data_IF_266639655463
#
_entry.id   IF_266639655463
#
_cell.length_a   1.000
_cell.length_b   1.000
_cell.length_c   1.000
_cell.angle_alpha   90.00
_cell.angle_beta   90.00
_cell.angle_gamma   90.00
#
_symmetry.space_group_name_H-M   'P 1'
#
loop_
_entity.id
_entity.type
_entity.pdbx_description
1 polymer ?
#
# COMPACT_ATOMS: atom_id res chain seq x y z
N UNK A 1 18.54 31.22 -8.97
CA UNK A 1 16.94 31.36 -8.70
C UNK A 1 17.46 30.14 -8.32
N UNK A 2 16.49 29.76 -6.59
CA UNK A 2 16.75 28.90 -6.33
C UNK A 2 15.76 28.36 -6.52
N UNK A 3 15.26 26.50 -6.69
CA UNK A 3 14.24 25.92 -7.02
C UNK A 3 13.41 25.58 -6.15
N UNK A 4 11.99 25.46 -6.01
CA UNK A 4 11.45 25.73 -4.83
C UNK A 4 10.97 24.20 -5.18
N UNK A 5 10.72 23.51 -4.28
CA UNK A 5 9.91 22.71 -4.16
C UNK A 5 8.98 22.16 -3.23
N UNK A 6 7.62 21.76 -4.29
CA UNK A 6 6.00 21.80 -3.08
C UNK A 6 6.47 20.63 -2.46
N UNK A 7 5.47 20.98 -0.91
CA UNK A 7 5.71 20.08 -0.22
C UNK A 7 4.05 19.90 0.34
N UNK A 8 3.37 18.45 -0.12
CA UNK A 8 2.27 18.79 0.60
C UNK A 8 1.82 17.83 1.39
N UNK A 9 0.74 18.01 2.59
CA UNK A 9 0.04 17.46 3.61
C UNK A 9 0.13 15.66 3.21
N UNK A 10 -0.47 15.13 2.14
CA UNK A 10 -0.64 13.81 2.00
C UNK A 10 -0.06 13.36 0.76
N UNK A 11 0.17 12.33 0.34
CA UNK A 11 0.85 11.37 -0.97
C UNK A 11 -0.27 11.58 -1.87
N UNK A 12 -1.67 11.77 -1.77
CA UNK A 12 -2.01 11.93 -3.01
C UNK A 12 -2.74 13.38 -3.73
N UNK A 13 -1.77 14.41 -2.79
CA UNK A 13 -2.66 16.05 -3.10
C UNK A 13 -1.43 16.13 -4.41
N UNK A 14 -0.26 15.40 -4.82
CA UNK A 14 0.89 15.40 -5.38
C UNK A 14 -0.12 15.22 -7.20
N UNK A 15 -0.96 14.48 -6.98
CA UNK A 15 -1.90 14.19 -8.25
C UNK A 15 -2.25 15.27 -8.96
N UNK A 16 -2.42 16.53 -8.28
CA UNK A 16 -2.63 17.74 -8.37
C UNK A 16 -1.72 18.49 -9.47
N UNK A 17 -0.20 17.56 -9.74
CA UNK A 17 0.34 18.12 -10.69
C UNK A 17 0.92 17.04 -12.17
N UNK A 18 -0.08 15.98 -12.24
CA UNK A 18 -0.21 14.98 -13.48
C UNK A 18 -0.82 15.67 -14.19
N UNK A 19 -1.70 16.61 -14.64
CA UNK A 19 -1.95 17.74 -15.81
C UNK A 19 -0.57 17.93 -16.90
N UNK A 20 0.09 17.90 -15.93
CA UNK A 20 1.51 18.79 -16.11
C UNK A 20 3.10 17.18 -16.85
N UNK A 21 1.89 15.92 -16.40
CA UNK A 21 2.66 14.65 -17.11
C UNK A 21 4.30 14.39 -16.50
N UNK A 22 4.63 15.02 -15.09
CA UNK A 22 6.01 14.92 -14.27
C UNK A 22 6.74 13.45 -15.01
N UNK A 23 5.63 12.67 -14.53
CA UNK A 23 6.39 11.17 -14.63
C UNK A 23 6.53 10.18 -16.68
N UNK A 24 5.97 10.81 -17.32
CA UNK A 24 5.97 10.63 -18.71
C UNK A 24 6.92 10.25 -19.66
N UNK A 25 7.72 8.98 -19.05
CA UNK A 25 8.79 8.64 -20.16
C UNK A 25 10.05 8.48 -19.26
N UNK A 26 10.06 8.50 -18.01
CA UNK A 26 10.82 9.03 -16.96
C UNK A 26 11.06 7.56 -16.08
N UNK A 27 11.70 7.31 -15.34
CA UNK A 27 11.65 6.80 -14.10
C UNK A 27 11.31 7.43 -12.92
N UNK A 28 10.52 7.05 -12.06
CA UNK A 28 9.90 7.55 -10.57
C UNK A 28 11.01 6.60 -10.13
N UNK A 29 12.10 7.38 -8.93
CA UNK A 29 12.18 7.16 -7.91
C UNK A 29 11.26 7.53 -6.56
N UNK A 30 10.52 6.60 -6.03
CA UNK A 30 10.09 6.52 -4.39
C UNK A 30 10.74 6.31 -3.34
N UNK A 31 10.87 7.36 -2.98
CA UNK A 31 11.46 6.92 -1.12
C UNK A 31 9.66 7.51 -0.26
N UNK A 32 9.76 5.92 -0.05
CA UNK A 32 7.87 5.88 0.63
C UNK A 32 8.49 4.43 1.67
N UNK A 33 7.75 4.35 2.93
CA UNK A 33 7.69 3.66 3.83
C UNK A 33 6.65 2.15 3.52
N UNK A 34 5.89 2.66 2.60
CA UNK A 34 4.02 2.37 2.23
C UNK A 34 4.41 2.16 0.90
N UNK A 35 4.63 0.89 0.09
CA UNK A 35 4.11 0.85 -1.56
C UNK A 35 2.57 1.11 -1.75
N UNK A 36 2.51 2.09 -2.47
CA UNK A 36 1.35 2.72 -2.63
C UNK A 36 0.71 2.56 -4.29
N UNK A 37 0.86 0.97 -4.20
CA UNK A 37 0.89 0.34 -5.63
C UNK A 37 -0.53 -1.00 -5.58
N UNK A 38 -1.54 -0.02 -5.67
CA UNK A 38 -2.83 -1.73 -5.88
C UNK A 38 -3.36 -1.03 -6.68
N UNK A 39 -4.33 -2.07 -7.51
CA UNK A 39 -5.40 -2.29 -8.62
C UNK A 39 -6.29 -1.31 -8.58
N UNK A 40 -6.68 -0.07 -9.25
CA UNK A 40 -7.56 0.42 -9.10
C UNK A 40 -9.13 0.31 -8.53
N UNK A 41 -9.53 0.72 -7.78
CA UNK A 41 -11.09 0.37 -7.46
C UNK A 41 -11.80 0.19 -8.86
N UNK A 42 -12.95 -0.07 -8.71
CA UNK A 42 -13.43 -0.87 -9.60
C UNK A 42 -14.43 0.85 -10.29
N UNK A 43 -14.11 1.26 -11.92
CA UNK A 43 -14.23 2.12 -12.44
C UNK A 43 -13.84 3.16 -12.51
N UNK A 44 -12.14 3.33 -11.43
CA UNK A 44 -10.93 4.48 -11.48
C UNK A 44 -10.74 4.38 -12.69
N UNK A 45 -10.10 3.48 -13.40
CA UNK A 45 -9.37 3.46 -14.52
C UNK A 45 -10.24 4.32 -15.77
N UNK A 46 -11.61 3.94 -15.71
CA UNK A 46 -12.44 5.19 -16.43
C UNK A 46 -12.58 6.64 -16.00
N UNK A 47 -12.92 6.34 -14.39
CA UNK A 47 -13.14 7.76 -14.64
C UNK A 47 -11.48 8.64 -14.36
N UNK A 48 -10.42 8.34 -14.37
CA UNK A 48 -9.23 8.83 -14.44
C UNK A 48 -8.86 9.11 -15.96
N UNK A 49 -9.25 8.30 -16.85
CA UNK A 49 -9.48 8.55 -18.55
C UNK A 49 -9.98 9.97 -18.73
N UNK A 50 -11.18 10.26 -18.13
CA UNK A 50 -12.16 10.96 -18.32
C UNK A 50 -11.46 12.41 -17.76
N UNK A 51 -10.64 12.22 -16.41
CA UNK A 51 -9.86 13.53 -15.98
C UNK A 51 -9.33 13.92 -17.27
N UNK A 52 -8.40 13.12 -17.65
CA UNK A 52 -7.30 13.23 -19.00
C UNK A 52 -7.90 13.97 -19.74
N UNK A 53 -8.56 13.76 -20.35
CA UNK A 53 -9.53 14.13 -21.90
C UNK A 53 -10.22 15.65 -21.37
N UNK A 54 -10.21 16.67 -20.21
CA UNK A 54 -10.16 17.88 -19.96
C UNK A 54 -11.41 18.35 -19.36
N UNK A 55 -11.78 17.87 -18.27
CA UNK A 55 -13.14 18.32 -17.34
C UNK A 55 -12.83 18.45 -15.99
N UNK A 56 -12.11 17.51 -15.31
CA UNK A 56 -12.33 17.30 -14.34
C UNK A 56 -10.77 16.84 -13.63
N UNK A 57 -10.29 17.69 -12.74
CA UNK A 57 -8.81 17.43 -12.10
C UNK A 57 -8.45 16.12 -11.64
N UNK A 58 -7.91 15.24 -11.98
CA UNK A 58 -7.28 13.77 -10.76
C UNK A 58 -7.35 14.40 -9.53
N UNK A 59 -6.92 15.57 -8.89
CA UNK A 59 -7.08 15.78 -7.41
C UNK A 59 -9.01 15.94 -6.93
N UNK A 60 -9.52 15.93 -7.91
CA UNK A 60 -11.23 15.49 -7.47
C UNK A 60 -11.25 14.52 -7.40
N UNK A 61 -10.62 13.13 -7.68
CA UNK A 61 -11.22 11.68 -7.54
C UNK A 61 -10.22 11.39 -6.42
N UNK A 62 -9.24 11.93 -5.97
CA UNK A 62 -8.45 11.95 -4.69
C UNK A 62 -9.54 11.39 -3.25
N UNK A 63 -9.44 10.27 -3.02
CA UNK A 63 -10.39 9.72 -1.74
C UNK A 63 -10.06 10.03 -0.69
N UNK A 64 -10.35 11.22 -0.07
CA UNK A 64 -10.08 11.91 1.26
C UNK A 64 -10.26 10.12 2.34
N UNK A 65 -8.79 10.78 3.38
CA UNK A 65 -8.96 9.68 4.32
C UNK A 65 -9.65 10.06 5.37
N UNK A 66 -9.93 9.01 6.02
CA UNK A 66 -9.62 7.28 5.92
C UNK A 66 -10.92 6.78 5.01
N UNK A 67 -11.18 7.20 3.93
CA UNK A 67 -12.17 6.71 3.12
C UNK A 67 -11.42 5.91 2.37
N UNK A 68 -11.78 4.34 2.29
CA UNK A 68 -11.43 3.22 1.60
C UNK A 68 -12.91 2.72 1.02
N UNK A 69 -12.53 2.17 -0.37
CA UNK A 69 -13.49 1.74 -1.37
C UNK A 69 -14.92 2.44 -1.83
N UNK A 70 -13.99 3.95 -2.41
CA UNK A 70 -15.16 4.83 -3.00
C UNK A 70 -14.88 4.22 -4.62
N UNK A 71 -15.82 4.01 -5.35
CA UNK A 71 -16.00 3.39 -6.64
C UNK A 71 -15.53 4.62 -7.43
N UNK A 72 -14.77 4.87 -8.56
CA UNK A 72 -13.72 5.61 -9.34
C UNK A 72 -13.39 6.63 -9.22
N UNK A 73 -13.00 6.48 -7.84
CA UNK A 73 -11.77 7.13 -6.81
C UNK A 73 -10.67 6.72 -6.58
N UNK A 74 -9.38 7.31 -6.56
CA UNK A 74 -8.28 6.56 -5.83
C UNK A 74 -7.48 7.32 -4.91
N UNK A 75 -6.70 6.43 -3.88
CA UNK A 75 -6.32 7.08 -2.52
C UNK A 75 -4.92 7.06 -2.59
N UNK A 76 -4.05 7.19 -1.24
CA UNK A 76 -2.84 6.48 -1.29
C UNK A 76 -2.42 5.16 -1.45
N UNK A 77 -3.17 4.22 -1.30
CA UNK A 77 -3.20 2.91 -1.32
C UNK A 77 -2.53 2.42 -3.00
N UNK A 78 -3.31 3.51 -4.21
CA UNK A 78 -3.63 3.22 -5.33
C UNK A 78 -2.82 3.90 -6.37
N UNK A 79 -2.55 5.09 -5.59
CA UNK A 79 -1.66 5.90 -6.27
C UNK A 79 -1.08 5.92 -7.33
N UNK A 80 -0.38 4.97 -7.19
CA UNK A 80 1.27 4.71 -8.39
C UNK A 80 0.29 4.15 -9.38
N UNK A 81 -0.52 3.25 -9.53
CA UNK A 81 -1.68 2.68 -10.50
C UNK A 81 -2.53 4.24 -11.03
N UNK A 82 -3.40 4.88 -10.31
CA UNK A 82 -3.60 5.94 -10.55
C UNK A 82 -2.61 6.75 -11.44
N UNK A 83 -1.37 7.25 -11.14
CA UNK A 83 -0.44 7.63 -11.94
C UNK A 83 -0.08 7.18 -13.41
N UNK A 84 -0.06 5.86 -13.14
CA UNK A 84 -0.03 4.76 -14.57
C UNK A 84 -1.03 4.99 -15.52
N UNK A 85 -2.09 5.64 -15.20
CA UNK A 85 -3.14 5.58 -16.20
C UNK A 85 -3.28 7.43 -16.57
N UNK A 86 -3.04 8.73 -15.94
CA UNK A 86 -3.31 9.86 -16.23
C UNK A 86 -1.37 10.44 -16.31
N UNK A 87 -0.64 10.17 -15.34
CA UNK A 87 0.48 10.96 -15.72
C UNK A 87 1.82 10.17 -16.58
N UNK A 88 1.25 9.13 -17.25
CA UNK A 88 1.95 8.07 -17.81
C UNK A 88 3.48 7.29 -17.24
N UNK A 89 3.17 7.14 -16.09
CA UNK A 89 4.26 6.29 -15.33
C UNK A 89 4.43 4.95 -15.94
N UNK A 90 5.67 4.67 -16.62
CA UNK A 90 5.44 3.13 -16.71
C UNK A 90 6.80 2.50 -15.62
N UNK A 91 7.93 3.11 -15.27
CA UNK A 91 8.96 2.34 -14.25
C UNK A 91 8.75 3.41 -13.24
N UNK A 92 9.05 2.43 -11.99
CA UNK A 92 8.86 2.92 -10.63
C UNK A 92 10.52 2.22 -10.11
N UNK A 93 10.86 2.64 -9.65
CA UNK A 93 11.36 2.37 -8.46
C UNK A 93 11.73 2.54 -7.24
N UNK A 94 11.24 1.51 -6.02
CA UNK A 94 10.43 1.89 -4.81
C UNK A 94 11.63 1.84 -3.92
N UNK A 95 11.73 2.59 -3.33
CA UNK A 95 13.30 2.78 -2.10
C UNK A 95 12.89 2.43 -0.68
N UNK A 96 12.50 0.60 -0.51
CA UNK A 96 11.82 1.12 1.49
C UNK A 96 12.87 1.37 2.31
N UNK A 97 12.51 2.18 2.93
CA UNK A 97 13.16 2.61 4.39
C UNK A 97 13.55 0.93 5.24
N UNK A 98 14.30 0.62 5.01
CA UNK A 98 15.11 -0.72 5.26
C UNK A 98 16.55 -0.32 5.86
N UNK A 99 17.00 -0.19 6.90
CA UNK A 99 18.11 -0.39 7.63
C UNK A 99 19.18 -1.63 7.13
N UNK A 100 18.67 -3.18 7.07
CA UNK A 100 19.26 -4.33 7.26
C UNK A 100 19.39 -4.68 5.37
N UNK A 101 20.15 -5.27 5.22
CA UNK A 101 20.47 -5.82 3.39
C UNK A 101 20.42 -7.61 3.29
N UNK A 102 20.33 -7.90 5.21
CA UNK A 102 20.39 -9.19 4.96
C UNK A 102 19.08 -9.89 4.47
N UNK A 103 18.98 -10.52 3.77
CA UNK A 103 17.77 -11.71 3.11
C UNK A 103 16.50 -10.73 2.68
N UNK A 104 17.28 -9.07 1.79
CA UNK A 104 16.20 -8.33 1.11
C UNK A 104 15.73 -9.00 0.60
N UNK A 105 15.90 -9.80 -0.37
CA UNK A 105 14.95 -10.33 -1.41
C UNK A 105 13.93 -11.04 -0.60
N UNK A 106 14.00 -12.13 0.02
CA UNK A 106 12.89 -12.41 0.91
C UNK A 106 11.63 -11.12 0.96
N UNK A 107 12.33 -9.83 2.14
CA UNK A 107 11.68 -8.72 1.93
C UNK A 107 10.76 -8.29 0.98
N UNK A 108 11.69 -8.47 0.18
CA UNK A 108 11.00 -7.73 -1.39
C UNK A 108 9.83 -8.39 -1.81
N UNK A 109 10.18 -9.32 -2.25
CA UNK A 109 8.98 -10.48 -2.36
C UNK A 109 7.93 -10.21 -1.23
N UNK A 110 8.01 -10.71 -0.07
CA UNK A 110 7.05 -10.36 1.02
C UNK A 110 6.40 -9.05 0.67
N UNK A 111 6.83 -7.67 0.24
CA UNK A 111 6.30 -6.83 0.49
C UNK A 111 5.20 -6.77 -0.81
N UNK A 112 5.86 -6.99 -1.80
CA UNK A 112 4.57 -6.89 -2.84
C UNK A 112 3.75 -8.01 -3.31
N UNK A 113 3.83 -8.92 -2.11
CA UNK A 113 3.17 -10.37 -2.40
C UNK A 113 1.68 -10.35 -2.04
N UNK A 114 0.92 -9.18 -1.42
CA UNK A 114 -0.10 -9.01 -1.09
C UNK A 114 -1.25 -8.05 -2.32
N UNK A 115 -0.05 -7.67 -3.35
CA UNK A 115 -1.01 -6.78 -4.75
C UNK A 115 -1.59 -7.67 -5.35
N UNK A 116 -2.46 -7.32 -5.77
CA UNK A 116 -3.61 -8.62 -7.13
C UNK A 116 -2.99 -8.08 -8.31
N UNK A 117 -2.66 -9.19 -9.06
CA UNK A 117 -2.09 -8.97 -9.94
C UNK A 117 -3.22 -8.62 -11.37
N UNK A 118 -4.74 -8.49 -11.15
CA UNK A 118 -5.66 -8.02 -11.93
C UNK A 118 -5.78 -9.23 -12.86
N UNK A 119 -5.31 -10.07 -12.61
CA UNK A 119 -5.21 -11.13 -13.72
C UNK A 119 -4.06 -11.64 -14.89
N UNK A 120 -2.77 -10.76 -14.89
CA UNK A 120 -2.04 -10.29 -15.47
C UNK A 120 -0.77 -11.13 -14.91
N UNK A 121 -0.05 -11.56 -15.75
CA UNK A 121 1.44 -11.92 -15.40
C UNK A 121 2.48 -11.13 -15.16
N UNK A 122 2.57 -11.56 -14.02
CA UNK A 122 3.81 -10.69 -13.26
C UNK A 122 5.36 -10.48 -13.22
N UNK A 123 5.61 -11.47 -14.21
CA UNK A 123 7.22 -12.14 -14.18
C UNK A 123 8.35 -11.46 -13.66
N UNK A 124 8.19 -11.78 -12.16
CA UNK A 124 9.33 -11.15 -10.99
C UNK A 124 10.69 -11.76 -11.41
N UNK A 125 11.32 -10.95 -11.28
CA UNK A 125 13.07 -12.03 -11.46
C UNK A 125 13.57 -10.57 -10.57
N UNK A 126 14.60 -11.69 -9.34
CA UNK A 126 15.41 -11.06 -8.61
C UNK A 126 17.26 -10.67 -9.39
N UNK A 127 17.54 -9.62 -9.17
CA UNK A 127 18.57 -9.09 -9.69
C UNK A 127 19.81 -9.09 -8.60
N UNK A 128 21.11 -8.62 -8.30
CA UNK A 128 21.66 -8.29 -7.38
C UNK A 128 21.51 -6.98 -6.47
N UNK A 129 20.64 -6.47 -7.15
CA UNK A 129 20.40 -4.67 -6.44
C UNK A 129 19.13 -4.86 -6.44
N UNK A 130 18.04 -5.80 -6.90
CA UNK A 130 16.72 -5.18 -6.78
C UNK A 130 15.58 -6.39 -7.20
N UNK A 131 14.53 -6.37 -6.52
CA UNK A 131 13.77 -7.47 -6.80
C UNK A 131 12.78 -6.51 -8.20
N UNK A 132 12.59 -7.37 -9.69
CA UNK A 132 11.58 -6.34 -10.49
C UNK A 132 10.42 -7.33 -10.64
N UNK A 133 9.19 -6.28 -11.36
CA UNK A 133 8.27 -7.58 -11.14
C UNK A 133 6.97 -6.29 -11.90
N UNK A 134 6.47 -6.85 -12.61
CA UNK A 134 5.08 -6.05 -13.17
C UNK A 134 3.89 -6.07 -12.75
N UNK A 135 3.17 -5.31 -12.30
CA UNK A 135 2.05 -4.93 -11.33
C UNK A 135 1.32 -3.10 -11.60
N UNK A 136 -0.03 -3.62 -11.78
CA UNK A 136 -1.11 -2.93 -12.13
C UNK A 136 -0.48 -1.84 -13.41
N UNK A 137 0.13 -2.41 -14.54
CA UNK A 137 0.56 -1.79 -15.34
C UNK A 137 2.20 -1.31 -15.57
N UNK A 138 2.74 -0.97 -14.21
CA UNK A 138 3.89 -0.54 -13.94
C UNK A 138 5.33 -1.21 -13.89
N UNK A 139 6.30 -1.41 -14.24
CA UNK A 139 7.19 -1.89 -14.01
C UNK A 139 7.86 -1.10 -12.58
N UNK A 140 7.92 -2.05 -11.79
CA UNK A 140 8.35 -1.80 -10.47
C UNK A 140 9.79 -2.40 -10.16
N UNK A 141 10.83 -1.96 -9.74
CA UNK A 141 11.90 -2.10 -9.33
C UNK A 141 11.74 -2.25 -7.22
N UNK A 142 12.19 -2.94 -6.78
CA UNK A 142 12.24 -2.99 -5.06
C UNK A 142 13.89 -2.89 -4.70
N UNK A 143 14.38 -1.91 -4.84
CA UNK A 143 15.52 -1.43 -4.28
C UNK A 143 16.06 -1.07 -2.65
N UNK A 144 16.96 -1.85 -2.14
CA UNK A 144 17.19 -1.47 -1.05
C UNK A 144 18.36 -0.22 -1.34
N UNK A 145 18.30 1.02 -0.09
CA UNK A 145 19.02 2.04 0.02
C UNK A 145 20.42 1.96 -0.54
N UNK A 146 21.16 0.97 -0.16
CA UNK A 146 22.79 0.74 -0.24
C UNK A 146 22.66 0.21 -1.82
N UNK A 147 21.91 -0.08 -2.51
CA UNK A 147 21.96 -0.78 -3.75
C UNK A 147 21.71 0.17 -4.78
N UNK A 148 20.86 1.16 -4.40
CA UNK A 148 20.19 1.78 -4.86
C UNK A 148 21.23 3.19 -6.65
N UNK A 149 22.77 3.15 -5.92
CA UNK A 149 23.25 3.96 -6.36
C UNK A 149 23.97 2.60 -7.98
N UNK A 150 24.33 1.72 -7.24
CA UNK A 150 24.08 0.57 -8.30
C UNK A 150 23.37 -0.46 -9.04
N UNK A 151 22.18 0.02 -8.64
CA UNK A 151 20.70 -0.15 -9.49
C UNK A 151 21.10 0.87 -10.74
N UNK A 152 20.59 2.41 -10.42
CA UNK A 152 20.69 3.63 -11.45
C UNK A 152 21.75 3.29 -12.32
N UNK A 153 22.58 3.30 -12.00
CA UNK A 153 23.78 3.08 -13.07
C UNK A 153 23.69 1.68 -13.94
N UNK A 154 23.28 0.73 -13.53
CA UNK A 154 23.34 -0.51 -14.54
C UNK A 154 21.69 -0.64 -14.96
N UNK A 155 20.81 -0.30 -15.02
CA UNK A 155 19.71 -0.42 -15.07
C UNK A 155 18.68 0.93 -15.46
N UNK A 156 18.84 1.67 -15.36
CA UNK A 156 17.79 3.12 -15.48
C UNK A 156 18.43 3.37 -16.42
N UNK A 157 17.85 3.95 -17.54
CA UNK A 157 18.50 4.58 -18.78
C UNK A 157 17.37 6.08 -19.51
N UNK A 158 16.60 6.31 -18.88
CA UNK A 158 15.66 7.20 -19.02
C UNK A 158 16.16 7.94 -17.48
N UNK A 159 15.46 9.56 -17.80
CA UNK A 159 15.43 10.89 -16.56
C UNK A 159 15.15 10.54 -15.89
N UNK A 160 15.79 10.48 -14.76
CA UNK A 160 15.10 10.31 -13.29
C UNK A 160 14.08 11.68 -12.67
N UNK A 161 13.08 11.31 -12.12
CA UNK A 161 12.51 12.05 -11.10
C UNK A 161 12.07 11.43 -9.87
N UNK A 162 12.13 11.99 -8.89
CA UNK A 162 12.52 11.36 -7.63
C UNK A 162 11.07 12.10 -6.95
N UNK A 163 10.20 11.43 -6.09
CA UNK A 163 9.18 11.83 -4.97
C UNK A 163 9.48 10.96 -3.84
N UNK A 164 9.09 11.84 -2.84
CA UNK A 164 9.68 11.21 -1.40
C UNK A 164 7.99 11.77 -1.01
N UNK A 165 7.63 10.76 -0.19
CA UNK A 165 7.03 10.47 1.44
C UNK A 165 7.60 10.65 2.16
N UNK A 166 7.71 11.78 3.75
CA UNK A 166 8.83 11.25 4.91
C UNK A 166 8.20 10.66 6.08
N UNK A 167 6.98 9.89 5.53
CA UNK A 167 7.11 8.59 6.63
C UNK A 167 8.22 7.66 6.09
N UNK A 168 9.13 7.82 5.16
CA UNK A 168 10.16 6.72 5.02
C UNK A 168 11.09 6.63 5.95
N UNK A 169 11.39 8.32 6.83
CA UNK A 169 12.20 8.86 8.07
C UNK A 169 11.88 8.14 9.46
N UNK A 170 10.78 7.19 9.16
CA UNK A 170 10.03 6.90 10.63
C UNK A 170 9.72 5.74 10.60
N UNK A 171 9.72 4.82 11.79
CA UNK A 171 9.23 3.72 12.03
C UNK A 171 8.00 2.84 12.10
N UNK A 172 7.51 1.97 11.97
CA UNK A 172 6.13 1.70 12.05
C UNK A 172 5.43 1.99 13.62
N UNK A 173 5.91 2.67 14.19
CA UNK A 173 5.74 3.37 15.44
C UNK A 173 5.66 5.12 15.56
N UNK A 174 6.10 4.94 14.27
CA UNK A 174 6.39 6.86 14.55
C UNK A 174 7.56 7.40 14.81
N UNK A 175 9.03 6.39 15.29
CA UNK A 175 10.14 6.54 15.62
C UNK A 175 11.19 6.94 14.39
N UNK A 176 11.91 8.13 14.33
CA UNK A 176 13.21 8.50 13.63
C UNK A 176 13.94 6.68 13.59
N UNK A 177 13.75 6.53 12.37
CA UNK A 177 14.88 4.95 11.58
C UNK A 177 15.68 5.88 10.52
N UNK A 178 16.00 6.92 10.34
CA UNK A 178 16.66 7.79 9.34
C UNK A 178 16.83 9.37 9.49
N UNK A 179 18.02 9.69 9.30
CA UNK A 179 17.71 11.02 9.22
C UNK A 179 17.93 12.19 7.93
N UNK A 180 17.02 12.88 8.53
CA UNK A 180 17.01 14.43 7.28
C UNK A 180 18.51 14.08 6.46
N UNK A 181 19.59 14.01 6.76
CA UNK A 181 20.86 13.66 6.03
C UNK A 181 20.90 12.26 4.98
N UNK A 182 20.45 11.47 5.54
CA UNK A 182 20.34 10.16 4.76
C UNK A 182 19.40 9.93 3.71
N UNK A 183 18.24 10.83 3.87
CA UNK A 183 17.68 10.82 3.14
C UNK A 183 17.82 11.56 1.95
N UNK A 184 18.37 12.84 2.32
CA UNK A 184 18.88 13.89 1.12
C UNK A 184 20.34 13.19 0.41
N UNK A 185 21.27 12.66 1.05
CA UNK A 185 22.00 11.76 0.64
C UNK A 185 21.90 10.73 -0.68
N UNK A 186 20.78 9.84 -0.25
CA UNK A 186 20.00 8.97 -1.29
C UNK A 186 19.58 9.70 -2.18
N UNK A 187 18.77 10.56 -2.34
CA UNK A 187 18.20 12.01 -3.08
C UNK A 187 19.19 12.49 -4.03
N UNK A 188 20.24 12.52 -3.15
CA UNK A 188 21.22 13.36 -4.16
C UNK A 188 21.65 12.23 -5.71
N UNK A 189 22.10 10.86 -4.70
CA UNK A 189 22.46 9.94 -5.54
C UNK A 189 21.26 9.15 -6.82
N UNK A 190 19.72 9.64 -6.81
CA UNK A 190 19.32 9.86 -8.09
C UNK A 190 19.42 10.53 -8.83
N UNK A 191 20.18 11.38 -8.32
CA UNK A 191 20.09 12.74 -9.67
C UNK A 191 18.46 13.33 -9.67
N UNK A 192 18.62 14.09 -11.38
CA UNK A 192 17.46 14.89 -11.78
C UNK A 192 16.41 15.40 -10.99
N UNK A 193 15.26 15.86 -11.59
CA UNK A 193 14.05 16.50 -10.52
C UNK A 193 13.49 15.96 -9.32
N UNK A 194 13.49 16.54 -8.24
CA UNK A 194 12.52 16.20 -7.31
C UNK A 194 10.85 17.11 -7.77
N UNK A 195 9.96 16.30 -7.55
CA UNK A 195 8.83 16.50 -7.85
C UNK A 195 8.06 16.89 -7.35
N UNK A 196 7.82 16.21 -5.79
CA UNK A 196 7.06 16.62 -4.63
C UNK A 196 7.66 15.80 -3.49
N UNK A 197 7.52 16.40 -2.42
CA UNK A 197 7.50 16.02 -0.97
C UNK A 197 6.31 15.86 -0.06
N UNK A 198 5.98 14.75 0.90
CA UNK A 198 4.87 14.90 1.44
C UNK A 198 5.27 14.43 2.75
N UNK A 199 4.02 15.09 3.98
CA UNK A 199 4.93 14.58 5.16
C UNK A 199 3.58 14.08 5.99
N UNK A 200 2.40 13.58 5.66
CA UNK A 200 2.04 12.46 6.00
C UNK A 200 0.76 12.49 7.27
N UNK A 201 0.97 14.10 7.77
CA UNK A 201 0.28 14.24 9.30
C UNK A 201 -1.22 13.66 9.68
N UNK A 202 -2.34 13.93 8.51
CA UNK A 202 -3.56 13.56 8.93
C UNK A 202 -3.80 12.40 8.21
N UNK A 203 -3.34 11.48 7.96
CA UNK A 203 -2.96 10.34 7.65
C UNK A 203 -2.83 9.44 8.88
N UNK A 204 -1.83 10.24 9.92
CA UNK A 204 -1.30 9.54 10.92
C UNK A 204 0.23 8.54 10.57
N UNK A 205 0.67 9.10 9.81
CA UNK A 205 1.58 7.60 9.09
C UNK A 205 3.11 8.62 10.16
N UNK A 206 3.24 9.92 9.63
CA UNK A 206 4.25 10.92 10.90
C UNK A 206 4.12 11.48 11.57
N UNK A 207 4.32 11.44 13.15
CA UNK A 207 3.73 12.19 13.83
C UNK A 207 3.65 13.98 13.44
N UNK A 208 3.09 14.60 14.51
CA UNK A 208 2.94 16.05 14.13
C UNK A 208 3.61 16.92 13.98
N UNK A 209 4.62 16.62 15.40
CA UNK A 209 6.08 17.22 15.84
C UNK A 209 7.22 17.03 14.54
N UNK A 210 6.84 16.40 13.63
CA UNK A 210 7.83 16.11 13.00
C UNK A 210 7.66 16.74 11.11
N UNK A 211 6.67 17.84 11.26
CA UNK A 211 6.12 18.73 10.10
C UNK A 211 6.84 19.66 9.43
N UNK A 212 8.12 19.40 10.45
CA UNK A 212 9.14 20.78 9.94
C UNK A 212 9.91 19.95 9.19
N UNK A 213 9.86 18.49 8.94
CA UNK A 213 11.51 17.92 8.45
C UNK A 213 11.17 17.79 6.90
N UNK A 214 10.42 18.40 6.31
CA UNK A 214 10.48 18.66 5.10
C UNK A 214 11.03 19.90 4.58
N UNK A 215 10.88 20.86 5.08
CA UNK A 215 11.85 22.28 4.79
C UNK A 215 13.32 21.62 5.30
N UNK A 216 13.64 20.76 6.33
CA UNK A 216 15.09 20.40 6.90
C UNK A 216 15.79 19.03 5.91
N UNK A 217 14.91 18.62 5.27
CA UNK A 217 15.57 17.63 4.00
C UNK A 217 16.08 18.74 2.59
N UNK A 218 14.45 19.49 2.20
CA UNK A 218 14.99 20.46 1.33
C UNK A 218 16.17 21.39 1.20
N UNK A 219 16.86 21.76 2.66
CA UNK A 219 17.73 22.76 2.95
C UNK A 219 18.77 22.18 2.46
N UNK A 220 18.80 20.78 3.20
CA UNK A 220 19.94 19.79 2.37
C UNK A 220 20.44 19.25 0.96
N UNK A 221 19.43 19.75 0.22
CA UNK A 221 19.31 19.18 -0.90
C UNK A 221 19.67 20.78 -1.92
N UNK A 222 19.15 21.91 -1.26
CA UNK A 222 20.13 23.59 -1.71
C UNK A 222 18.69 23.92 -2.19
N UNK A 223 17.45 23.23 -1.75
CA UNK A 223 16.32 23.35 -2.14
C UNK A 223 15.73 24.43 -1.15
N UNK A 224 14.41 24.74 -1.87
CA UNK A 224 13.28 25.55 -0.63
C UNK A 224 12.36 25.23 -0.77
N UNK A 225 11.46 24.12 0.56
CA UNK A 225 10.52 24.01 0.49
C UNK A 225 9.02 25.17 0.21
N UNK A 226 8.00 25.02 -0.33
CA UNK A 226 6.68 25.51 -0.27
C UNK A 226 5.86 24.84 -0.10
N UNK A 227 4.86 25.09 1.44
CA UNK A 227 3.77 24.18 1.76
C UNK A 227 2.69 24.63 0.17
N UNK A 228 2.06 23.48 -0.23
CA UNK A 228 1.00 23.28 -1.32
C UNK A 228 0.04 22.48 -0.51
N UNK A 229 -1.13 22.75 -1.01
CA UNK A 229 -2.41 22.31 -0.64
C UNK A 229 -3.47 22.84 -1.55
N UNK A 230 -4.14 21.17 -1.87
CA UNK A 230 -5.22 21.41 -2.70
C UNK A 230 -6.39 20.74 -1.94
N UNK A 231 -6.49 20.06 -1.17
CA UNK A 231 -7.48 19.71 -0.15
C UNK A 231 -8.30 20.41 0.50
N UNK A 232 -10.01 20.77 0.97
CA UNK A 232 -9.98 21.53 1.42
C UNK A 232 -9.44 21.63 3.13
N UNK A 233 -9.90 22.60 3.89
CA UNK A 233 -8.95 22.01 5.30
C UNK A 233 -10.20 21.87 6.10
N UNK A 234 -10.52 20.55 6.26
CA UNK A 234 -11.48 20.00 6.55
C UNK A 234 -10.60 19.58 7.69
N UNK A 235 -11.14 19.61 9.37
CA UNK A 235 -10.35 19.52 10.31
C UNK A 235 -10.48 17.79 10.61
N UNK A 236 -9.22 16.97 10.43
CA UNK A 236 -9.62 15.70 10.94
C UNK A 236 -8.54 14.91 12.18
N UNK A 237 -9.24 14.31 12.96
CA UNK A 237 -8.61 14.01 14.20
C UNK A 237 -7.22 13.39 13.97
N UNK A 238 -6.45 14.11 13.93
CA UNK A 238 -5.05 13.47 13.59
C UNK A 238 -4.67 12.36 14.68
N UNK A 239 -4.74 13.06 15.82
CA UNK A 239 -4.05 11.91 17.18
C UNK A 239 -5.01 10.99 17.30
N UNK A 240 -6.38 10.57 16.80
CA UNK A 240 -7.22 9.13 16.72
C UNK A 240 -6.82 8.55 15.46
N UNK A 241 -6.00 8.88 14.43
CA UNK A 241 -5.50 8.37 12.48
C UNK A 241 -4.34 7.80 13.56
N UNK A 242 -3.55 8.47 13.83
CA UNK A 242 -1.91 7.94 14.73
C UNK A 242 -2.60 7.09 15.23
N UNK A 243 -3.36 7.33 16.35
CA UNK A 243 -4.01 6.13 17.40
C UNK A 243 -4.64 4.64 16.60
N UNK A 244 -5.40 5.12 15.54
CA UNK A 244 -5.55 3.94 14.55
C UNK A 244 -4.21 3.08 14.08
N UNK A 245 -3.20 4.08 13.46
CA UNK A 245 -2.05 3.25 12.78
C UNK A 245 -1.18 3.05 13.79
N UNK A 246 -0.64 3.20 15.21
CA UNK A 246 -0.03 2.69 16.15
C UNK A 246 -0.61 1.58 16.81
N UNK A 247 -2.18 1.32 16.68
CA UNK A 247 -2.71 0.30 17.52
C UNK A 247 -3.01 0.38 18.69
N UNK A 248 -3.09 1.52 19.22
CA UNK A 248 -3.16 1.94 20.71
C UNK A 248 -4.91 2.30 20.75
N UNK A 249 -5.44 2.35 22.44
CA UNK A 249 -6.51 2.56 22.54
C UNK A 249 -7.27 4.03 22.70
N UNK A 250 -8.28 4.22 21.98
CA UNK A 250 -8.57 5.48 21.79
C UNK A 250 -9.14 5.54 23.41
N UNK A 251 -9.43 6.98 23.93
CA UNK A 251 -10.60 6.83 25.07
C UNK A 251 -12.07 6.03 24.66
N UNK A 252 -12.61 5.87 26.04
CA UNK A 252 -14.00 5.31 25.89
C UNK A 252 -14.92 5.97 25.71
N UNK A 253 -14.72 7.27 25.30
CA UNK A 253 -16.09 7.77 25.22
C UNK A 253 -16.02 8.46 23.42
N UNK A 254 -17.12 7.63 22.93
CA UNK A 254 -17.48 8.16 21.50
C UNK A 254 -17.63 9.57 21.27
N UNK A 255 -17.63 9.83 19.57
CA UNK A 255 -18.49 11.16 19.17
C UNK A 255 -19.71 11.54 19.76
N UNK A 256 -20.27 12.63 19.97
CA UNK A 256 -21.07 12.88 20.30
C UNK A 256 -22.17 12.37 19.44
N UNK A 257 -23.77 11.88 19.59
CA UNK A 257 -24.64 11.89 18.76
C UNK A 257 -25.28 13.18 18.70
N UNK A 258 -25.06 13.73 17.59
CA UNK A 258 -25.24 14.82 16.58
C UNK A 258 -26.00 14.02 15.38
N UNK A 259 -26.75 15.72 15.02
CA UNK A 259 -27.54 15.00 13.73
C UNK A 259 -26.38 15.10 12.73
N UNK A 260 -25.90 13.78 12.02
CA UNK A 260 -24.88 13.29 11.62
C UNK A 260 -24.80 12.90 10.22
N UNK A 261 -24.07 13.39 9.29
CA UNK A 261 -23.93 12.88 8.03
C UNK A 261 -22.57 11.72 7.97
N UNK A 262 -21.96 11.48 6.68
CA UNK A 262 -21.05 11.13 6.49
C UNK A 262 -19.87 10.80 7.24
N UNK A 263 -19.52 12.13 7.12
CA UNK A 263 -18.41 12.81 8.02
C UNK A 263 -18.49 12.15 9.80
N UNK A 264 -19.96 11.89 10.38
CA UNK A 264 -19.56 11.27 11.31
C UNK A 264 -19.56 10.55 11.18
N UNK A 265 -20.04 9.21 9.96
CA UNK A 265 -19.43 8.16 10.18
C UNK A 265 -18.51 7.85 9.92
N UNK A 266 -17.52 8.54 9.38
CA UNK A 266 -16.38 8.36 9.45
C UNK A 266 -15.36 8.38 10.65
N UNK A 267 -16.14 9.49 11.48
CA UNK A 267 -15.52 9.36 12.67
C UNK A 267 -16.00 8.56 13.67
N UNK A 268 -16.68 8.14 13.74
CA UNK A 268 -17.40 6.90 14.45
C UNK A 268 -16.74 5.59 14.23
N UNK A 269 -16.30 5.14 12.74
CA UNK A 269 -15.56 4.05 12.32
C UNK A 269 -14.29 4.13 12.64
N UNK A 270 -13.38 5.35 12.58
CA UNK A 270 -12.45 5.40 13.31
C UNK A 270 -11.66 5.57 14.98
N UNK A 271 -12.99 5.84 15.39
CA UNK A 271 -13.05 4.99 16.92
C UNK A 271 -13.25 3.77 16.90
N UNK A 272 -13.94 3.23 16.27
CA UNK A 272 -14.27 1.06 16.41
C UNK A 272 -12.92 0.80 15.93
N UNK A 273 -12.21 1.53 15.18
CA UNK A 273 -11.03 0.99 14.69
C UNK A 273 -9.93 1.07 15.48
N UNK A 274 -9.85 2.13 16.37
CA UNK A 274 -9.24 2.25 17.22
C UNK A 274 -9.15 1.47 18.62
N UNK A 275 -10.58 0.69 18.80
CA UNK A 275 -11.17 -0.24 19.60
C UNK A 275 -11.01 -1.59 19.45
N UNK A 276 -10.84 -1.98 18.00
CA UNK A 276 -10.93 -3.52 17.59
C UNK A 276 -10.06 -4.58 18.09
N UNK A 277 -8.99 -3.98 18.54
CA UNK A 277 -7.84 -4.97 19.12
C UNK A 277 -8.28 -5.23 20.55
N UNK A 278 -9.06 -4.41 21.11
CA UNK A 278 -9.29 -4.61 22.36
C UNK A 278 -10.94 -4.57 22.82
N UNK A 279 -12.11 -4.53 21.79
CA UNK A 279 -13.30 -4.42 22.28
C UNK A 279 -14.01 -4.99 20.87
N UNK A 280 -14.25 -6.09 20.34
CA UNK A 280 -14.46 -6.44 19.16
C UNK A 280 -15.77 -5.92 18.95
N UNK A 281 -17.12 -6.17 20.32
CA UNK A 281 -18.11 -6.03 20.29
C UNK A 281 -18.50 -4.46 20.29
N UNK A 282 -17.53 -3.84 20.59
CA UNK A 282 -17.50 -2.35 20.83
C UNK A 282 -17.16 -1.95 19.25
N UNK A 283 -16.01 -2.11 18.71
CA UNK A 283 -16.05 -1.77 16.93
C UNK A 283 -16.81 -1.84 16.36
N UNK A 284 -17.48 -3.41 16.39
CA UNK A 284 -18.65 -3.65 15.63
C UNK A 284 -19.99 -2.95 16.24
N UNK A 285 -20.52 -2.53 16.75
CA UNK A 285 -20.99 -1.42 17.21
C UNK A 285 -21.02 -0.38 16.71
N UNK A 286 -19.67 0.56 16.83
CA UNK A 286 -19.28 1.66 15.90
C UNK A 286 -19.47 1.36 14.28
N UNK A 287 -19.01 -0.17 13.60
CA UNK A 287 -19.19 -0.42 12.37
C UNK A 287 -21.08 -0.03 12.13
N UNK A 288 -22.20 -0.69 12.98
CA UNK A 288 -23.26 -0.77 12.83
C UNK A 288 -23.46 0.53 12.76
N UNK A 289 -23.25 1.62 13.42
CA UNK A 289 -23.51 3.04 13.65
C UNK A 289 -22.89 4.03 12.93
N UNK A 290 -21.83 3.53 12.02
CA UNK A 290 -21.46 4.61 10.94
C UNK A 290 -21.87 4.52 9.70
N UNK A 291 -22.35 2.71 9.68
CA UNK A 291 -23.22 3.00 8.76
C UNK A 291 -24.39 3.57 8.53
N UNK A 292 -25.14 3.19 9.91
CA UNK A 292 -26.36 4.33 10.05
C UNK A 292 -26.76 5.46 9.36
N UNK A 293 -25.14 6.49 9.59
CA UNK A 293 -24.80 7.87 8.87
C UNK A 293 -24.35 7.44 7.31
N UNK A 294 -23.89 6.47 6.67
CA UNK A 294 -23.97 6.38 5.14
C UNK A 294 -22.32 6.12 4.93
N UNK A 295 -21.63 5.47 6.13
CA UNK A 295 -20.21 5.17 6.08
C UNK A 295 -19.94 3.88 6.18
N UNK A 296 -19.74 3.22 5.03
CA UNK A 296 -19.27 1.57 5.48
C UNK A 296 -17.65 1.31 5.37
N UNK A 297 -17.28 0.75 6.20
CA UNK A 297 -15.70 0.79 6.23
C UNK A 297 -14.99 -0.23 6.25
N UNK A 298 -14.70 -0.58 4.80
CA UNK A 298 -14.00 -2.05 4.94
C UNK A 298 -12.81 -2.14 5.79
N UNK A 299 -11.76 -1.30 6.26
CA UNK A 299 -10.57 -1.49 6.90
C UNK A 299 -11.29 -1.77 8.56
N UNK A 300 -12.85 -1.17 8.95
CA UNK A 300 -13.44 -1.51 10.22
C UNK A 300 -13.83 -3.12 10.28
N UNK A 301 -14.20 -3.47 9.24
CA UNK A 301 -15.08 -4.91 8.61
C UNK A 301 -13.56 -5.52 9.08
N UNK A 302 -12.33 -5.58 8.22
CA UNK A 302 -11.34 -6.19 8.25
C UNK A 302 -10.61 -6.81 9.75
N UNK A 303 -10.65 -5.41 10.52
CA UNK A 303 -10.06 -5.35 11.87
C UNK A 303 -11.12 -6.10 12.81
N UNK A 304 -12.85 -5.93 12.46
CA UNK A 304 -13.76 -6.94 13.76
C UNK A 304 -12.91 -8.53 13.31
N UNK A 305 -13.11 -8.31 12.23
CA UNK A 305 -12.75 -10.25 11.74
C UNK A 305 -11.92 -10.34 11.96
N UNK A 306 -10.87 -9.95 11.93
CA UNK A 306 -9.10 -10.22 12.25
C UNK A 306 -9.68 -10.59 13.73
N UNK A 307 -9.67 -9.94 14.55
CA UNK A 307 -10.51 -9.97 15.89
C UNK A 307 -11.23 -10.97 16.29
N UNK A 308 -12.83 -11.00 15.71
CA UNK A 308 -12.96 -12.72 16.05
C UNK A 308 -12.51 -13.43 15.74
N UNK A 309 -11.64 -13.57 14.32
CA UNK A 309 -11.28 -15.06 14.30
C UNK A 309 -10.03 -15.53 15.43
N UNK A 310 -9.24 -14.11 16.05
CA UNK A 310 -8.35 -14.77 16.71
C UNK A 310 -8.96 -14.83 18.24
N UNK A 311 -10.34 -14.81 18.96
CA UNK A 311 -10.91 -15.09 19.50
C UNK A 311 -11.48 -16.54 19.52
N UNK A 312 -11.55 -17.18 18.19
CA UNK A 312 -12.17 -18.23 17.69
C UNK A 312 -13.52 -18.33 17.36
N UNK A 313 -13.89 -17.28 17.16
CA UNK A 313 -15.41 -17.20 16.62
C UNK A 313 -15.61 -16.75 15.24
N UNK A 314 -14.57 -18.20 14.46
CA UNK A 314 -14.95 -18.38 12.97
C UNK A 314 -15.79 -18.22 12.02
N UNK A 315 -17.33 -18.37 12.29
CA UNK A 315 -18.67 -17.82 11.52
C UNK A 315 -18.78 -16.48 11.61
N UNK A 316 -18.60 -15.53 12.76
CA UNK A 316 -18.87 -14.07 12.49
C UNK A 316 -17.34 -13.39 12.01
N UNK A 317 -16.24 -14.23 12.22
CA UNK A 317 -15.10 -13.56 11.86
C UNK A 317 -15.41 -13.36 9.89
N UNK A 318 -15.86 -14.89 9.13
CA UNK A 318 -15.78 -14.86 7.92
C UNK A 318 -17.13 -14.16 7.38
N UNK A 319 -18.28 -14.10 8.04
CA UNK A 319 -18.88 -12.56 7.76
C UNK A 319 -18.21 -11.40 7.60
N UNK A 320 -17.26 -10.68 8.58
CA UNK A 320 -16.83 -9.45 8.60
C UNK A 320 -15.85 -9.14 7.81
N UNK A 321 -15.54 -10.68 7.23
CA UNK A 321 -14.42 -10.28 6.48
C UNK A 321 -14.29 -10.54 4.99
N UNK A 322 -15.49 -11.36 4.92
CA UNK A 322 -16.53 -11.29 3.43
C UNK A 322 -16.75 -10.11 3.21
N UNK A 323 -17.13 -8.97 4.16
CA UNK A 323 -18.23 -7.71 3.93
C UNK A 323 -16.89 -6.75 3.66
N UNK A 324 -15.53 -6.96 4.25
CA UNK A 324 -14.37 -6.01 4.02
C UNK A 324 -13.81 -6.10 2.91
N UNK A 325 -13.87 -7.30 1.86
CA UNK A 325 -13.67 -7.51 0.39
C UNK A 325 -14.88 -7.34 -0.39
N UNK A 326 -16.12 -7.15 0.27
CA UNK A 326 -17.34 -6.49 -0.48
C UNK A 326 -16.85 -4.94 -0.99
N UNK A 327 -16.76 -4.76 0.61
CA UNK A 327 -16.81 -3.59 0.47
C UNK A 327 -15.36 -2.34 -0.51
N UNK A 328 -14.19 -3.41 -0.21
CA UNK A 328 -12.94 -3.00 -1.25
C UNK A 328 -12.25 -4.35 -1.47
N UNK A 329 -12.33 -4.59 -2.60
CA UNK A 329 -11.79 -6.02 -3.03
C UNK A 329 -10.77 -5.81 -4.05
N UNK A 330 -10.37 -4.99 -4.17
CA UNK A 330 -8.54 -4.65 -4.61
C UNK A 330 -8.02 -4.41 -3.66
N UNK A 331 -7.93 -3.72 -2.00
CA UNK A 331 -7.25 -3.14 -1.13
C UNK A 331 -6.52 -4.80 -1.24
N UNK A 332 -5.04 -4.27 -0.66
CA UNK A 332 -4.49 -5.82 0.41
C UNK A 332 -5.12 -5.62 1.45
N UNK A 333 -5.59 -4.92 2.15
CA UNK A 333 -6.51 -5.70 3.20
C UNK A 333 -7.58 -6.69 2.81
N UNK A 334 -8.07 -5.88 2.08
CA UNK A 334 -8.91 -7.38 1.15
C UNK A 334 -8.64 -8.00 0.84
N UNK A 335 -7.28 -8.78 0.30
CA UNK A 335 -6.71 -9.68 0.11
C UNK A 335 -6.25 -10.34 1.23
N UNK A 336 -5.91 -9.92 2.16
CA UNK A 336 -5.47 -10.46 3.56
C UNK A 336 -6.53 -11.04 3.89
N UNK A 337 -7.84 -9.84 3.61
CA UNK A 337 -9.53 -10.37 4.70
C UNK A 337 -9.44 -12.12 3.85
N UNK A 338 -9.47 -11.85 2.85
CA UNK A 338 -10.00 -13.28 1.60
C UNK A 338 -9.12 -14.32 2.28
N UNK A 339 -7.44 -13.99 2.53
CA UNK A 339 -6.80 -15.13 2.85
C UNK A 339 -7.12 -15.40 4.40
N UNK A 340 -7.37 -15.09 5.34
CA UNK A 340 -8.26 -15.24 6.71
C UNK A 340 -8.98 -15.71 6.70
N UNK A 341 -10.72 -15.12 5.82
CA UNK A 341 -11.83 -16.17 5.10
C UNK A 341 -11.75 -17.49 4.71
N UNK A 342 -10.58 -17.58 3.84
CA UNK A 342 -10.06 -19.09 3.37
C UNK A 342 -9.83 -19.68 4.69
N UNK A 343 -9.31 -19.26 5.83
CA UNK A 343 -8.38 -19.93 6.81
C UNK A 343 -9.78 -20.19 8.09
N UNK A 344 -10.71 -19.37 8.24
CA UNK A 344 -12.21 -19.28 8.76
C UNK A 344 -12.92 -20.57 8.07
N UNK A 345 -12.78 -20.34 6.55
CA UNK A 345 -13.77 -21.56 5.72
C UNK A 345 -13.29 -22.85 6.46
N UNK A 346 -11.98 -23.63 6.32
CA UNK A 346 -11.05 -24.51 7.14
C UNK A 346 -11.30 -24.83 8.04
N UNK A 347 -11.83 -23.97 9.08
CA UNK A 347 -12.31 -23.99 10.40
C UNK A 347 -13.66 -24.61 10.65
N UNK A 348 -14.23 -24.41 9.74
CA UNK A 348 -16.06 -24.43 9.47
C UNK A 348 -16.53 -25.59 8.68
N UNK A 349 -15.82 -25.57 7.66
CA UNK A 349 -16.31 -26.22 6.30
C UNK A 349 -15.10 -27.40 5.99
N UNK A 350 -14.25 -27.30 6.74
CA UNK A 350 -13.08 -28.60 6.17
C UNK A 350 -12.47 -28.34 5.03
N UNK A 351 -11.22 -28.81 4.65
CA UNK A 351 -10.07 -29.01 3.80
C UNK A 351 -10.52 -28.82 2.08
N UNK A 352 -11.47 -29.29 1.85
CA UNK A 352 -11.95 -29.41 0.37
C UNK A 352 -12.80 -28.24 0.43
N UNK A 353 -13.37 -27.44 1.22
CA UNK A 353 -14.15 -26.20 0.84
C UNK A 353 -12.70 -25.21 1.08
N UNK A 354 -11.54 -24.94 1.92
CA UNK A 354 -10.64 -23.96 2.10
C UNK A 354 -9.68 -24.47 0.64
N UNK A 355 -8.97 -25.42 0.07
CA UNK A 355 -8.45 -25.80 -1.15
C UNK A 355 -9.30 -24.78 -1.72
N UNK A 356 -10.55 -25.43 -2.80
CA UNK A 356 -11.05 -24.51 -3.22
C UNK A 356 -11.05 -22.45 -3.29
N UNK A 357 -10.88 -21.93 -2.01
CA UNK A 357 -10.89 -20.71 -1.89
C UNK A 357 -9.53 -20.11 -2.00
N UNK A 358 -8.32 -21.22 -1.51
CA UNK A 358 -6.85 -21.16 -1.74
C UNK A 358 -6.36 -20.79 -2.86
N UNK A 359 -7.02 -21.84 -3.99
CA UNK A 359 -6.56 -22.08 -5.39
C UNK A 359 -7.10 -20.74 -6.27
N UNK A 360 -7.96 -20.22 -6.01
CA UNK A 360 -8.46 -18.90 -6.10
C UNK A 360 -7.83 -17.62 -5.81
N UNK A 361 -7.01 -17.56 -4.42
CA UNK A 361 -6.06 -16.85 -3.86
C UNK A 361 -4.64 -17.31 -4.40
N UNK A 362 -4.51 -17.99 -5.01
CA UNK A 362 -2.87 -18.43 -5.36
C UNK A 362 -2.95 -17.62 -6.98
N UNK A 363 -4.16 -17.68 -7.99
CA UNK A 363 -3.96 -17.01 -9.10
C UNK A 363 -3.50 -15.80 -9.02
N UNK A 364 -4.38 -15.05 -7.93
CA UNK A 364 -4.60 -13.38 -7.92
C UNK A 364 -3.93 -13.22 -7.00
N UNK A 365 -2.65 -14.09 -5.84
CA UNK A 365 -1.51 -13.43 -5.24
C UNK A 365 -0.45 -14.29 -5.30
N UNK A 366 0.35 -14.74 -6.83
CA UNK A 366 0.94 -15.54 -7.16
C UNK A 366 2.49 -15.35 -6.42
N UNK A 367 2.71 -14.50 -5.72
CA UNK A 367 3.99 -13.86 -5.17
C UNK A 367 3.88 -14.07 -3.73
N UNK A 368 2.50 -14.79 -3.22
CA UNK A 368 2.13 -14.78 -1.69
C UNK A 368 2.56 -16.59 -0.93
N UNK A 369 3.91 -16.46 -0.49
CA UNK A 369 4.45 -18.02 -0.10
C UNK A 369 3.37 -18.58 1.18
N UNK A 370 2.61 -17.70 1.70
CA UNK A 370 1.73 -18.64 3.18
C UNK A 370 0.81 -19.42 2.26
N UNK A 371 0.00 -18.34 1.12
CA UNK A 371 -1.13 -19.05 0.38
C UNK A 371 -0.71 -20.26 -0.31
N UNK A 372 0.59 -20.44 -0.96
CA UNK A 372 0.95 -21.50 -1.73
C UNK A 372 1.74 -22.93 -0.81
N UNK A 373 1.81 -22.43 -0.09
CA UNK A 373 2.63 -23.57 1.45
C UNK A 373 0.78 -24.24 1.60
N UNK A 374 -0.04 -23.51 1.95
CA UNK A 374 -1.27 -23.96 2.56
C UNK A 374 -1.96 -24.67 1.45
N UNK A 375 -2.27 -23.83 0.13
CA UNK A 375 -2.47 -24.87 -0.90
C UNK A 375 -1.74 -26.43 -0.69
N UNK A 376 -0.43 -26.58 -1.16
CA UNK A 376 0.57 -27.78 -1.54
C UNK A 376 -0.28 -28.85 -0.06
N UNK A 377 -0.51 -28.27 1.03
CA UNK A 377 -0.71 -29.08 2.49
C UNK A 377 -2.07 -29.86 2.15
N UNK A 378 -3.04 -28.87 1.77
CA UNK A 378 -4.49 -29.26 1.72
C UNK A 378 -4.66 -30.19 0.66
N UNK A 379 -3.82 -30.08 -0.37
CA UNK A 379 -3.97 -30.71 -1.81
C UNK A 379 -3.31 -31.62 -1.23
N UNK A 380 -2.54 -31.96 -0.57
CA UNK A 380 -1.68 -33.39 -0.51
C UNK A 380 -2.91 -34.42 0.46
N UNK A 381 -3.32 -33.67 1.37
CA UNK A 381 -4.27 -34.31 2.64
C UNK A 381 -5.77 -34.65 1.81
N UNK A 382 -6.08 -33.88 0.53
CA UNK A 382 -7.23 -34.18 -0.16
C UNK A 382 -6.87 -35.32 -1.43
N UNK A 383 -5.68 -35.57 -1.75
CA UNK A 383 -5.27 -36.59 -2.23
C UNK A 383 -4.96 -35.84 -4.19
N UNK A 384 -5.29 -34.49 -4.21
CA UNK A 384 -5.05 -33.82 -5.39
C UNK A 384 -4.00 -33.52 -5.63
N UNK A 385 -2.76 -34.50 -6.16
CA UNK A 385 -1.48 -34.64 -6.26
C UNK A 385 -0.89 -33.59 -7.26
N UNK A 386 -2.21 -33.34 -8.54
CA UNK A 386 -1.68 -32.10 -9.37
C UNK A 386 -1.32 -30.70 -8.90
N UNK A 387 -2.78 -30.34 -8.06
CA UNK A 387 -2.14 -29.06 -7.82
C UNK A 387 -1.22 -29.03 -6.52
N UNK A 388 -1.20 -29.86 -5.80
CA UNK A 388 0.08 -30.14 -5.04
C UNK A 388 2.09 -29.73 -5.59
N UNK A 389 1.44 -30.58 -6.75
CA UNK A 389 2.47 -30.43 -8.10
C UNK A 389 2.72 -28.72 -8.30
N UNK A 390 1.76 -28.32 -8.67
CA UNK A 390 1.69 -27.41 -9.23
C UNK A 390 1.79 -26.00 -7.75
N UNK A 391 1.64 -26.00 -6.82
CA UNK A 391 1.64 -25.50 -5.49
C UNK A 391 3.72 -25.49 -5.31
N UNK A 392 4.15 -26.64 -5.68
CA UNK A 392 5.60 -27.11 -4.75
C UNK A 392 6.40 -26.46 -6.37
N UNK A 393 5.94 -26.24 -7.81
CA UNK A 393 6.44 -24.97 -8.43
C UNK A 393 6.53 -23.68 -8.43
N UNK A 394 5.33 -23.35 -8.08
CA UNK A 394 5.82 -22.06 -7.60
C UNK A 394 6.27 -21.62 -6.08
N UNK A 395 6.36 -22.78 -5.29
CA UNK A 395 7.19 -22.17 -4.31
C UNK A 395 8.28 -22.23 -4.43
N UNK A 396 8.86 -23.71 -5.58
CA UNK A 396 10.43 -23.09 -5.61
C UNK A 396 10.98 -21.77 -6.47
N UNK A 397 9.97 -21.70 -7.12
CA UNK A 397 10.03 -19.72 -7.87
C UNK A 397 10.12 -18.83 -6.60
N UNK A 398 9.24 -19.13 -5.77
CA UNK A 398 9.63 -18.17 -4.68
C UNK A 398 10.89 -18.44 -3.78
N UNK A 399 11.48 -19.55 -3.59
CA UNK A 399 12.70 -19.95 -3.09
C UNK A 399 14.04 -19.31 -3.99
N UNK A 400 13.61 -19.53 -4.99
CA UNK A 400 14.89 -18.46 -6.49
C UNK A 400 14.57 -17.13 -5.97
N UNK A 401 13.32 -17.00 -5.49
CA UNK A 401 13.14 -15.15 -5.77
C UNK A 401 13.40 -14.34 -4.63
N UNK A 402 14.04 -15.54 -3.45
CA UNK A 402 13.99 -15.15 -2.45
C UNK A 402 15.76 -15.53 -2.07
N UNK A 403 16.20 -16.17 -2.73
CA UNK A 403 17.28 -16.45 -2.29
C UNK A 403 18.66 -15.37 -2.25
N UNK A 404 19.88 -15.50 -1.58
CA UNK A 404 21.05 -14.75 -1.80
C UNK A 404 21.91 -15.20 -3.01
N UNK A 405 21.32 -15.93 -3.88
CA UNK A 405 22.11 -16.37 -5.40
C UNK A 405 20.90 -16.16 -6.26
N UNK A 406 20.01 -15.50 -5.78
CA UNK A 406 18.72 -15.17 -6.91
C UNK A 406 19.17 -14.64 -8.18
N UNK A 407 20.16 -13.96 -8.05
CA UNK A 407 20.45 -13.18 -9.19
C UNK A 407 21.25 -14.24 -10.55
N UNK A 408 19.93 -13.53 -11.47
CA UNK A 408 20.61 -14.88 -12.57
C UNK A 408 21.80 -14.39 -13.41
N UNK A 409 22.63 -15.44 -13.57
CA UNK A 409 23.90 -15.28 -14.11
C UNK A 409 23.70 -13.52 -15.49
N UNK A 410 24.56 -12.75 -15.27
CA UNK A 410 23.91 -12.20 -16.48
C UNK A 410 24.70 -12.73 -17.52
N UNK A 411 24.13 -12.67 -18.13
CA UNK A 411 24.48 -13.07 -20.09
C UNK A 411 25.42 -12.24 -20.40
N UNK A 412 26.74 -11.97 -20.27
CA UNK A 412 27.67 -11.10 -20.63
C UNK A 412 27.24 -11.09 -22.43
N UNK A 413 26.66 -10.36 -22.93
CA UNK A 413 27.16 -9.95 -24.15
C UNK A 413 26.01 -10.76 -25.39
N UNK A 414 25.01 -10.32 -25.94
CA UNK A 414 24.62 -9.47 -27.27
C UNK A 414 24.26 -8.30 -27.74
#
# INVERSE_FOLDING_TARGET
MSVDVDLFEEHGEVAALWPHRPYHGRTVVCFDRHLDLKPLAPGGEEALRATADGNVSPAELVRRLPVRGVPGAFGLDDFWSAAAVVAGLTDLVWVPSWRSYEGWQAHAVDSVSLITTGGRPTRPSTRPCCLTVTLCGVRLAVVPPDLLAGHLDRHVRTDVVTDIDLDWLVDEHGRFEHSAQDLAELVGVCGGELAAMTWSTRSGFLPSEYRTVGADVAARLGLRARESSFLPATPWPEDLMLRVHQGTAAPAAGPADEEGGVEQGIAVALHGLAQAGLSPDRAQECFEQAAGHGYHSSWLAYKIGAARYANGDHRTARQYLREAVRLDPQDTLGAHARIMGARATLRLEGPAAALSEFQALGAELPLRRGVWKTIRMLARAEGDMDTARTAEGQLRLLDRLSGPGAAEPEVEGA
#
